data_IF_354941905757
#
_entry.id   IF_354941905757
#
_cell.length_a   1.000
_cell.length_b   1.000
_cell.length_c   1.000
_cell.angle_alpha   90.00
_cell.angle_beta   90.00
_cell.angle_gamma   90.00
#
_symmetry.space_group_name_H-M   'P 1'
#
loop_
_entity.id
_entity.type
_entity.pdbx_description
1 polymer ?
#
# COMPACT_ATOMS: atom_id res chain seq x y z
N UNK A 1 -2.28 23.74 29.58
CA UNK A 1 -2.07 22.55 29.85
C UNK A 1 -1.16 21.96 29.04
N UNK A 2 0.27 21.29 29.47
CA UNK A 2 1.22 20.12 28.85
C UNK A 2 0.58 19.55 27.45
N UNK A 3 0.49 19.01 26.30
CA UNK A 3 0.32 18.19 25.46
C UNK A 3 0.83 17.22 25.97
N UNK A 4 0.27 16.22 26.70
CA UNK A 4 0.50 14.93 27.26
C UNK A 4 0.75 14.31 26.21
N UNK A 5 2.26 14.06 25.75
CA UNK A 5 2.56 13.29 24.48
C UNK A 5 2.75 11.44 24.98
N UNK A 6 1.85 10.77 24.98
CA UNK A 6 1.82 9.24 25.22
C UNK A 6 2.71 8.75 24.30
N UNK A 7 3.46 9.19 23.21
CA UNK A 7 4.13 8.80 22.70
C UNK A 7 5.46 8.37 23.00
N UNK A 8 5.81 9.36 23.80
CA UNK A 8 7.47 10.25 24.30
C UNK A 8 7.17 9.39 25.63
N UNK A 9 5.69 9.20 26.18
CA UNK A 9 5.99 8.19 27.72
C UNK A 9 6.28 6.42 27.40
N UNK A 10 5.59 5.85 25.97
CA UNK A 10 5.82 5.21 26.00
C UNK A 10 7.24 4.51 25.51
N UNK A 11 8.26 5.88 25.14
CA UNK A 11 9.31 5.83 24.22
C UNK A 11 10.29 5.57 25.44
N UNK A 12 10.39 5.87 26.93
CA UNK A 12 10.68 5.72 27.85
C UNK A 12 10.77 4.66 28.79
N UNK A 13 9.70 3.67 28.56
CA UNK A 13 9.18 2.59 28.94
C UNK A 13 10.48 1.99 28.81
N UNK A 14 10.87 0.60 30.10
CA UNK A 14 12.25 0.27 30.02
C UNK A 14 11.26 -1.05 28.52
N UNK A 15 10.49 -1.94 28.33
CA UNK A 15 10.08 -2.45 27.64
C UNK A 15 9.87 -2.17 26.22
N UNK A 16 9.61 -0.84 26.12
CA UNK A 16 10.14 -0.35 24.75
C UNK A 16 11.54 0.02 24.35
N UNK A 17 11.63 0.01 24.92
CA UNK A 17 13.86 0.36 25.33
C UNK A 17 14.61 -0.87 24.80
N UNK A 18 13.95 -1.72 25.43
CA UNK A 18 14.16 -3.13 25.28
C UNK A 18 14.48 -3.86 24.16
N UNK A 19 12.87 -3.47 23.41
CA UNK A 19 12.54 -4.07 22.14
C UNK A 19 12.91 -3.11 20.76
N UNK A 20 13.19 -2.05 21.18
CA UNK A 20 13.84 -1.00 19.99
C UNK A 20 15.21 -1.34 19.95
N UNK A 21 15.93 -1.55 21.26
CA UNK A 21 17.73 -2.38 21.26
C UNK A 21 17.57 -3.66 20.46
N UNK A 22 16.60 -4.59 20.62
CA UNK A 22 16.23 -5.71 20.38
C UNK A 22 16.25 -6.03 18.52
N UNK A 23 15.25 -4.97 18.26
CA UNK A 23 15.51 -4.91 16.71
C UNK A 23 16.67 -4.16 16.26
N UNK A 24 16.95 -3.05 17.19
CA UNK A 24 18.90 -2.43 16.09
C UNK A 24 19.65 -3.73 16.05
N UNK A 25 19.37 -4.41 17.12
CA UNK A 25 20.58 -5.95 17.12
C UNK A 25 20.36 -6.92 16.62
N UNK A 26 19.59 -7.19 15.93
CA UNK A 26 18.94 -8.39 15.18
C UNK A 26 18.59 -8.23 13.72
N UNK A 27 18.97 -8.53 13.07
CA UNK A 27 18.44 -8.62 11.48
C UNK A 27 17.16 -9.61 11.32
N UNK A 28 17.34 -10.51 12.05
CA UNK A 28 16.12 -11.83 12.31
C UNK A 28 15.55 -12.65 13.42
N UNK A 29 14.74 -12.87 14.36
CA UNK A 29 14.48 -13.18 15.39
C UNK A 29 13.01 -13.23 15.52
N UNK A 30 12.72 -14.05 16.76
CA UNK A 30 11.38 -13.89 17.19
C UNK A 30 11.10 -13.63 18.64
N UNK A 31 10.26 -12.43 18.88
CA UNK A 31 9.72 -11.88 20.64
C UNK A 31 8.30 -12.07 20.65
N UNK A 32 8.38 -12.39 21.91
CA UNK A 32 6.68 -12.38 22.29
C UNK A 32 6.45 -10.83 23.68
N UNK A 33 5.74 -10.26 22.68
CA UNK A 33 5.19 -9.29 23.94
C UNK A 33 4.07 -10.10 24.56
N UNK A 34 3.94 -10.11 25.43
CA UNK A 34 2.57 -11.41 26.37
C UNK A 34 2.15 -9.83 27.07
N UNK A 35 0.62 -10.34 27.52
CA UNK A 35 -0.04 -9.42 28.46
C UNK A 35 -0.57 -8.17 27.81
N UNK A 36 -0.50 -7.52 26.35
CA UNK A 36 -0.76 -6.64 25.33
C UNK A 36 -2.15 -6.80 25.66
N UNK A 37 -3.34 -5.74 25.67
CA UNK A 37 -4.39 -5.31 25.33
C UNK A 37 -4.78 -4.13 24.43
N UNK A 38 -5.68 -4.32 23.55
CA UNK A 38 -6.55 -3.52 22.87
C UNK A 38 -5.26 -2.01 22.54
N UNK A 39 -4.94 -1.05 21.87
CA UNK A 39 -4.71 -0.21 21.90
C UNK A 39 -3.37 0.11 22.44
N UNK A 40 -2.71 -0.76 23.10
CA UNK A 40 -1.27 -0.87 23.76
C UNK A 40 -0.21 -1.39 22.70
N UNK A 41 -0.56 -1.91 21.54
CA UNK A 41 0.01 -2.89 20.58
C UNK A 41 0.55 -1.74 19.89
N UNK A 42 -0.81 -1.12 19.21
CA UNK A 42 -0.97 0.69 18.37
C UNK A 42 0.30 1.67 18.99
N UNK A 43 0.21 1.95 20.39
CA UNK A 43 0.83 2.85 21.03
C UNK A 43 2.34 2.29 21.08
N UNK A 44 2.87 1.31 21.26
CA UNK A 44 3.84 0.27 21.51
C UNK A 44 4.43 0.42 19.97
N UNK A 45 4.13 0.17 19.03
CA UNK A 45 4.54 -0.07 17.41
C UNK A 45 4.54 1.34 17.49
N UNK A 46 3.79 2.17 17.49
CA UNK A 46 3.90 3.70 17.09
C UNK A 46 5.35 4.72 17.73
N UNK A 47 5.42 3.97 18.73
CA UNK A 47 6.34 4.41 19.41
C UNK A 47 7.93 3.73 18.74
N UNK A 48 7.85 2.78 18.40
CA UNK A 48 9.37 2.07 17.75
C UNK A 48 9.61 2.44 16.00
N UNK A 49 8.09 2.72 15.37
CA UNK A 49 8.41 3.23 13.75
C UNK A 49 8.88 4.42 13.52
N UNK A 50 8.67 5.29 14.61
CA UNK A 50 9.63 6.44 14.76
C UNK A 50 10.91 6.47 14.97
N UNK A 51 11.06 5.65 15.43
CA UNK A 51 12.98 5.32 15.40
C UNK A 51 13.79 4.64 14.95
N UNK A 52 12.93 3.82 13.81
CA UNK A 52 13.68 2.15 13.43
C UNK A 52 12.74 2.87 12.19
N UNK A 53 14.39 2.57 10.92
CA UNK A 53 13.36 3.11 9.01
C UNK A 53 13.73 2.13 8.98
N UNK A 54 12.91 0.87 8.85
CA UNK A 54 12.29 -0.30 8.37
C UNK A 54 11.04 -0.34 7.99
N UNK A 55 10.50 -1.32 7.06
CA UNK A 55 9.12 -1.54 6.48
C UNK A 55 8.55 -2.27 8.15
N UNK A 56 7.11 -2.37 7.86
CA UNK A 56 6.73 -2.57 9.01
C UNK A 56 5.29 -3.13 8.72
N UNK A 57 5.17 -4.74 8.56
CA UNK A 57 3.89 -5.10 8.75
C UNK A 57 3.42 -5.94 9.31
N UNK A 58 2.40 -5.26 9.62
CA UNK A 58 1.14 -5.65 10.85
C UNK A 58 0.22 -6.96 10.23
N UNK A 59 -0.19 -7.54 10.71
CA UNK A 59 -0.99 -8.88 10.75
C UNK A 59 -1.72 -9.48 12.18
N UNK A 60 -2.88 -8.82 11.77
CA UNK A 60 -4.15 -8.86 12.61
C UNK A 60 -5.02 -10.04 12.26
N UNK A 61 -5.58 -10.34 13.29
CA UNK A 61 -6.59 -11.57 13.45
C UNK A 61 -7.51 -11.68 12.28
N UNK A 62 -8.57 -10.49 11.70
CA UNK A 62 -9.29 -10.15 10.70
C UNK A 62 -9.42 -8.89 10.12
N UNK A 63 -10.01 -8.50 9.38
CA UNK A 63 -9.93 -6.97 8.87
C UNK A 63 -11.14 -6.25 9.61
N UNK A 64 -11.56 -6.76 10.56
CA UNK A 64 -12.28 -4.95 11.78
C UNK A 64 -10.73 -4.95 12.55
N UNK A 65 -10.35 -6.15 13.35
CA UNK A 65 -9.18 -5.42 13.95
C UNK A 65 -8.13 -4.92 13.10
N UNK A 66 -7.85 -5.55 11.71
CA UNK A 66 -7.32 -4.17 11.11
C UNK A 66 -7.44 -2.95 10.74
N UNK A 67 -8.55 -2.69 10.44
CA UNK A 67 -9.60 -1.68 10.40
C UNK A 67 -9.00 -0.47 11.98
N UNK A 68 -8.98 -0.97 13.30
CA UNK A 68 -9.06 -0.36 14.68
C UNK A 68 -7.98 0.28 14.71
N UNK A 69 -7.03 -1.15 14.17
CA UNK A 69 -5.36 -1.11 14.56
C UNK A 69 -5.16 0.63 13.50
N UNK A 70 -5.21 0.38 12.35
CA UNK A 70 -5.33 1.24 11.36
C UNK A 70 -4.93 2.38 11.81
N UNK A 71 -6.77 2.88 12.20
CA UNK A 71 -7.29 4.07 12.77
C UNK A 71 -6.31 4.64 13.98
N UNK A 72 -5.91 3.51 14.97
CA UNK A 72 -5.60 3.56 15.99
C UNK A 72 -3.79 4.34 15.57
N UNK A 73 -3.10 3.73 14.65
CA UNK A 73 -1.55 3.61 14.30
C UNK A 73 -1.51 5.12 13.78
N UNK A 74 -2.70 5.83 12.59
CA UNK A 74 -2.40 6.95 12.08
C UNK A 74 -3.15 8.01 12.86
N UNK A 75 -4.01 7.71 13.50
CA UNK A 75 -4.45 8.49 14.77
C UNK A 75 -3.02 9.44 15.65
N UNK A 76 -2.46 8.24 15.73
CA UNK A 76 -0.44 8.24 16.88
C UNK A 76 0.58 8.68 15.76
N UNK A 77 0.89 8.78 14.57
CA UNK A 77 1.43 8.66 13.77
C UNK A 77 1.41 10.01 12.94
N UNK A 78 1.90 11.25 13.44
CA UNK A 78 1.25 12.41 12.44
C UNK A 78 2.61 12.22 11.42
N UNK A 79 3.33 11.89 11.51
CA UNK A 79 4.86 11.56 10.31
C UNK A 79 4.76 10.13 9.67
N UNK A 80 3.97 9.16 9.69
CA UNK A 80 3.85 8.05 8.91
C UNK A 80 2.67 7.51 9.07
N UNK A 81 1.70 7.08 7.48
CA UNK A 81 0.80 6.98 7.62
C UNK A 81 1.32 5.46 7.32
N UNK A 82 0.32 4.54 7.83
CA UNK A 82 0.17 3.60 7.78
C UNK A 82 -1.03 2.99 6.66
N UNK A 83 -0.99 1.71 6.04
CA UNK A 83 -2.25 1.83 4.47
C UNK A 83 -2.39 0.31 4.70
N UNK A 84 -3.73 0.31 4.65
CA UNK A 84 -4.61 -1.21 4.70
C UNK A 84 -3.96 -2.09 3.27
N UNK A 85 -4.08 -3.44 2.96
CA UNK A 85 -3.90 -4.03 2.57
C UNK A 85 -5.22 -4.98 2.15
N UNK A 86 -6.18 -4.41 1.69
CA UNK A 86 -6.93 -5.65 2.06
C UNK A 86 -7.26 -6.85 0.98
N UNK A 87 -7.93 -8.12 1.54
CA UNK A 87 -8.54 -8.83 0.77
C UNK A 87 -9.29 -8.83 -0.74
N UNK A 88 -8.47 -8.95 -1.73
CA UNK A 88 -9.71 -9.33 -3.36
C UNK A 88 -11.03 -10.26 -3.39
N UNK A 89 -11.07 -11.02 -1.69
CA UNK A 89 -12.19 -11.81 -2.28
C UNK A 89 -13.69 -11.44 -1.98
N UNK A 90 -13.54 -10.15 -1.02
CA UNK A 90 -14.57 -9.27 -0.94
C UNK A 90 -14.91 -8.17 -1.78
N UNK A 91 -14.72 -8.46 -3.06
CA UNK A 91 -15.04 -7.14 -3.86
C UNK A 91 -16.36 -7.82 -4.30
N UNK A 92 -17.15 -7.05 -3.66
CA UNK A 92 -18.75 -7.42 -4.55
C UNK A 92 -18.55 -6.88 -6.00
N UNK A 93 -18.81 -7.32 -6.69
CA UNK A 93 -18.90 -7.05 -8.24
C UNK A 93 -19.05 -5.94 -8.20
N UNK A 94 -18.31 -4.94 -8.63
CA UNK A 94 -18.23 -3.39 -8.63
C UNK A 94 -17.59 -2.45 -7.58
N UNK A 95 -17.07 -2.97 -6.60
CA UNK A 95 -16.50 -2.22 -5.43
C UNK A 95 -15.29 -1.85 -6.34
N UNK A 96 -14.39 -0.76 -6.92
CA UNK A 96 -13.19 -0.63 -7.79
C UNK A 96 -12.44 -0.28 -6.54
N UNK A 97 -13.10 0.05 -5.20
CA UNK A 97 -12.02 0.85 -4.21
C UNK A 97 -11.30 -0.15 -3.36
N UNK A 98 -11.19 -1.27 -3.18
CA UNK A 98 -10.62 -2.28 -2.89
C UNK A 98 -9.35 -2.57 -3.60
N UNK A 99 -9.89 -2.83 -4.67
CA UNK A 99 -8.58 -2.62 -6.11
C UNK A 99 -7.45 -1.78 -5.93
N UNK A 100 -8.27 -0.62 -5.83
CA UNK A 100 -7.35 1.04 -5.52
C UNK A 100 -6.34 0.61 -4.72
N UNK A 101 -6.92 0.53 -3.04
CA UNK A 101 -5.84 0.32 -1.89
C UNK A 101 -4.89 -0.60 -2.29
N UNK A 102 -5.26 -1.61 -3.06
CA UNK A 102 -4.29 -2.82 -2.96
C UNK A 102 -3.20 -2.58 -4.02
N UNK A 103 -3.42 -1.83 -5.14
CA UNK A 103 -2.53 -0.99 -6.28
C UNK A 103 -1.93 -0.08 -5.37
N UNK A 104 -2.28 0.90 -4.82
CA UNK A 104 -1.57 1.73 -4.29
C UNK A 104 -0.64 1.49 -2.93
N UNK A 105 -1.05 0.35 -2.18
CA UNK A 105 -0.01 -0.06 -1.58
C UNK A 105 1.29 -1.03 -2.25
N UNK A 106 1.04 -1.87 -3.64
CA UNK A 106 2.05 -2.19 -3.93
C UNK A 106 2.99 -1.62 -4.90
N UNK A 107 2.50 -0.26 -4.90
CA UNK A 107 2.94 0.97 -5.61
C UNK A 107 4.06 2.13 -4.50
N UNK A 108 3.20 2.01 -3.55
CA UNK A 108 3.97 2.64 -2.14
C UNK A 108 5.12 1.23 -1.94
N UNK A 109 5.14 0.01 -1.99
CA UNK A 109 6.04 -0.62 -1.67
C UNK A 109 7.45 -0.68 -2.12
N UNK A 110 7.18 -0.51 -3.71
CA UNK A 110 8.07 -0.63 -5.32
C UNK A 110 8.68 0.50 -4.80
N UNK A 111 8.29 2.06 -4.28
CA UNK A 111 8.84 3.29 -4.54
C UNK A 111 9.44 4.03 -3.11
N UNK A 112 8.42 3.08 -1.93
CA UNK A 112 9.11 3.85 -0.38
C UNK A 112 10.03 3.48 0.01
N UNK A 113 11.02 4.09 0.74
CA UNK A 113 12.28 3.96 2.11
C UNK A 113 11.20 2.73 2.92
N UNK A 114 10.32 3.43 3.72
CA UNK A 114 9.47 3.64 4.65
C UNK A 114 8.08 2.88 4.69
N UNK A 115 7.84 2.20 4.76
CA UNK A 115 6.42 1.76 5.08
C UNK A 115 5.88 1.09 5.51
N UNK A 116 4.29 1.24 6.26
CA UNK A 116 3.88 0.41 7.34
C UNK A 116 2.59 0.06 6.72
N UNK A 117 2.23 -1.41 6.57
CA UNK A 117 1.10 -2.13 5.70
C UNK A 117 0.72 -2.96 7.15
N UNK A 118 -0.83 -2.61 7.48
CA UNK A 118 -1.77 -3.15 8.29
C UNK A 118 -2.28 -4.18 7.09
N UNK A 119 -2.43 -5.85 7.53
CA UNK A 119 -3.08 -6.40 6.54
C UNK A 119 -3.63 -7.63 7.86
N UNK A 120 -4.42 -8.61 7.16
CA UNK A 120 -5.24 -9.94 8.26
C UNK A 120 -5.11 -11.41 7.19
N UNK A 121 -5.21 -12.42 7.66
CA UNK A 121 -4.98 -13.36 7.01
C UNK A 121 -5.21 -14.04 5.67
N UNK A 122 -6.51 -13.67 4.99
CA UNK A 122 -7.18 -14.02 3.55
C UNK A 122 -6.17 -12.94 2.51
N UNK A 123 -5.86 -11.72 2.79
CA UNK A 123 -5.26 -11.16 1.74
C UNK A 123 -3.66 -10.96 1.87
N UNK A 124 -3.43 -11.60 2.90
CA UNK A 124 -1.55 -12.12 2.54
C UNK A 124 -1.50 -13.33 1.77
N UNK A 125 -2.55 -14.10 1.77
CA UNK A 125 -2.26 -15.24 1.03
C UNK A 125 -2.95 -15.50 -0.25
N UNK A 126 -3.03 -14.15 -0.31
CA UNK A 126 -3.50 -13.55 -1.92
C UNK A 126 -2.08 -13.82 -2.47
N UNK A 127 -1.77 -14.33 -4.38
CA UNK A 127 -0.79 -13.23 -5.21
C UNK A 127 -1.30 -12.38 -5.46
N UNK A 128 -0.47 -11.86 -5.52
CA UNK A 128 -0.03 -10.29 -6.18
C UNK A 128 0.69 -10.24 -7.57
N UNK A 129 0.82 -9.11 -8.32
CA UNK A 129 1.44 -9.14 -9.77
C UNK A 129 2.73 -9.21 -9.48
N UNK A 130 3.64 -9.73 -10.14
CA UNK A 130 5.34 -9.25 -10.08
C UNK A 130 5.35 -7.89 -10.37
N UNK A 131 7.03 -7.48 -9.32
CA UNK A 131 7.76 -6.64 -9.86
C UNK A 131 7.91 -6.03 -11.27
N UNK A 132 7.71 -7.18 -11.91
CA UNK A 132 8.49 -6.65 -13.72
C UNK A 132 6.87 -6.39 -14.09
N UNK A 133 6.49 -6.88 -13.77
CA UNK A 133 4.91 -6.73 -14.55
C UNK A 133 4.33 -5.63 -13.77
N UNK A 134 4.12 -4.99 -13.28
CA UNK A 134 3.91 -3.92 -12.23
C UNK A 134 4.09 -2.62 -13.25
N UNK A 135 5.43 -2.87 -13.75
CA UNK A 135 6.65 -1.93 -14.12
C UNK A 135 6.04 -1.98 -15.91
N UNK A 136 5.19 -2.89 -16.22
CA UNK A 136 5.13 -3.01 -17.99
C UNK A 136 3.18 -2.60 -17.75
N UNK A 137 2.83 -2.53 -16.84
CA UNK A 137 1.04 -1.88 -16.70
C UNK A 137 0.97 -0.63 -16.26
N UNK A 138 1.95 0.55 -16.60
CA UNK A 138 1.94 1.83 -16.29
C UNK A 138 2.38 2.41 -17.53
N UNK A 139 1.95 3.63 -17.16
CA UNK A 139 2.75 5.06 -18.24
C UNK A 139 3.16 5.89 -17.68
N UNK A 140 4.00 6.18 -18.02
CA UNK A 140 4.75 7.54 -17.17
C UNK A 140 5.10 8.67 -17.86
N UNK A 141 4.65 9.43 -17.34
CA UNK A 141 4.42 10.80 -18.16
C UNK A 141 5.29 12.07 -16.87
N UNK A 142 5.95 13.11 -17.66
CA UNK A 142 6.93 14.03 -17.06
C UNK A 142 6.46 15.57 -17.94
N UNK A 143 6.42 16.33 -17.01
CA UNK A 143 6.26 17.59 -17.69
C UNK A 143 7.55 18.53 -18.42
N UNK A 144 7.32 18.68 -19.49
CA UNK A 144 8.31 19.23 -20.36
C UNK A 144 8.93 17.99 -21.49
N UNK A 145 8.31 17.04 -21.27
CA UNK A 145 8.64 15.93 -22.35
C UNK A 145 7.70 16.09 -23.31
N UNK A 146 8.44 15.48 -24.14
CA UNK A 146 7.88 15.26 -25.71
C UNK A 146 6.78 14.30 -25.73
N UNK A 147 5.34 14.05 -26.58
CA UNK A 147 4.54 12.92 -25.73
C UNK A 147 4.44 12.59 -27.31
N UNK A 148 4.13 11.57 -27.84
CA UNK A 148 3.11 11.18 -28.82
C UNK A 148 1.66 10.96 -28.41
N UNK A 149 0.95 11.37 -28.99
CA UNK A 149 -0.22 11.79 -28.52
C UNK A 149 -0.77 10.78 -29.09
N UNK A 150 -0.89 9.72 -30.12
CA UNK A 150 -1.44 8.64 -30.78
C UNK A 150 -0.74 7.13 -29.92
N UNK A 151 0.21 7.39 -29.65
CA UNK A 151 0.71 6.34 -28.94
C UNK A 151 0.21 6.12 -27.71
N UNK A 152 0.26 7.69 -27.09
CA UNK A 152 -0.35 7.49 -25.49
C UNK A 152 -1.31 6.48 -25.51
N UNK A 153 -2.91 7.04 -26.42
CA UNK A 153 -3.99 6.33 -26.66
C UNK A 153 -4.27 5.07 -26.89
N UNK A 154 -2.97 4.70 -27.51
CA UNK A 154 -3.10 3.05 -28.21
C UNK A 154 -2.72 2.26 -26.83
N UNK A 155 -1.69 3.02 -25.96
CA UNK A 155 -1.20 2.37 -24.78
C UNK A 155 -2.39 2.36 -23.84
N UNK A 156 -3.24 3.66 -23.61
CA UNK A 156 -4.04 3.84 -22.72
C UNK A 156 -5.65 2.60 -22.67
N UNK A 157 -5.76 2.57 -24.31
CA UNK A 157 -6.47 1.47 -25.18
C UNK A 157 -6.11 -0.02 -24.65
N UNK A 158 -4.54 -0.67 -24.80
CA UNK A 158 -4.15 -1.42 -24.34
C UNK A 158 -4.12 -2.10 -22.81
N UNK A 159 -4.16 -0.99 -22.01
CA UNK A 159 -4.37 -0.70 -20.60
C UNK A 159 -5.71 -0.78 -20.11
N UNK A 160 -6.38 -1.38 -21.39
CA UNK A 160 -7.89 -1.15 -20.83
C UNK A 160 -8.68 -0.19 -19.65
N UNK A 161 -8.12 1.10 -20.12
CA UNK A 161 -8.52 2.43 -20.41
C UNK A 161 -10.36 2.89 -21.06
N UNK A 162 -10.57 3.06 -20.49
CA UNK A 162 -12.38 3.76 -21.23
C UNK A 162 -12.17 4.53 -21.76
N UNK A 163 -12.43 5.04 -23.26
CA UNK A 163 -12.64 6.55 -23.85
C UNK A 163 -13.87 7.04 -23.15
N UNK A 164 -13.98 8.06 -22.47
CA UNK A 164 -15.47 8.84 -21.99
C UNK A 164 -15.18 10.12 -22.53
N UNK A 165 -16.78 11.13 -22.43
CA UNK A 165 -16.89 12.21 -22.41
C UNK A 165 -15.65 12.57 -21.54
N UNK A 166 -16.30 12.66 -20.05
CA UNK A 166 -15.85 13.11 -18.87
C UNK A 166 -15.87 11.64 -17.88
N UNK A 167 -13.85 12.22 -17.39
CA UNK A 167 -13.77 11.28 -16.81
C UNK A 167 -14.09 11.01 -14.94
N UNK A 168 -14.63 10.17 -14.38
CA UNK A 168 -15.71 9.87 -13.34
C UNK A 168 -15.18 9.01 -12.63
N UNK A 169 -14.84 7.70 -12.94
CA UNK A 169 -13.92 6.89 -12.65
C UNK A 169 -12.97 6.55 -12.84
N UNK A 170 -11.69 5.80 -11.66
CA UNK A 170 -10.75 4.97 -12.20
C UNK A 170 -10.68 4.13 -13.42
N UNK A 171 -9.60 4.44 -14.51
CA UNK A 171 -10.16 3.59 -15.42
C UNK A 171 -10.78 4.30 -16.71
N UNK A 172 -10.95 5.38 -16.26
CA UNK A 172 -11.55 6.51 -17.56
C UNK A 172 -10.26 7.36 -18.02
N UNK A 173 -10.76 7.56 -19.40
CA UNK A 173 -9.68 8.82 -20.07
C UNK A 173 -10.61 9.65 -21.10
N UNK A 174 -10.57 11.09 -21.33
CA UNK A 174 -11.17 11.76 -22.04
C UNK A 174 -10.36 12.56 -22.88
N UNK A 175 -10.71 12.93 -24.11
CA UNK A 175 -9.19 14.30 -24.91
C UNK A 175 -10.14 15.03 -25.59
N UNK A 176 -9.73 16.72 -24.79
CA UNK A 176 -10.28 17.43 -25.83
C UNK A 176 -9.65 18.56 -26.07
N UNK A 177 -9.63 18.44 -27.45
CA UNK A 177 -8.01 19.25 -28.05
C UNK A 177 -6.95 18.78 -27.75
N UNK A 178 -5.96 19.87 -27.21
CA UNK A 178 -4.79 19.79 -26.22
C UNK A 178 -4.45 19.22 -24.99
N UNK A 179 -5.60 18.88 -24.09
CA UNK A 179 -6.27 18.25 -22.70
C UNK A 179 -6.34 17.13 -22.73
N UNK A 180 -6.02 16.30 -21.83
CA UNK A 180 -5.98 14.54 -21.90
C UNK A 180 -6.13 14.47 -20.44
N UNK A 181 -7.19 14.24 -19.89
CA UNK A 181 -7.59 13.46 -18.80
C UNK A 181 -7.57 12.24 -18.64
N UNK A 182 -7.07 11.90 -17.29
CA UNK A 182 -7.13 10.30 -17.07
C UNK A 182 -7.26 10.14 -15.73
N UNK A 183 -7.89 9.19 -15.42
CA UNK A 183 -8.13 8.59 -13.35
C UNK A 183 -7.23 7.06 -14.13
N UNK A 184 -5.93 7.22 -13.19
CA UNK A 184 -5.53 5.97 -13.18
C UNK A 184 -6.10 5.24 -11.60
N UNK A 185 -5.64 4.17 -11.41
CA UNK A 185 -5.83 3.22 -10.72
C UNK A 185 -5.81 2.99 -9.36
N UNK A 186 -4.46 4.09 -9.03
CA UNK A 186 -3.93 4.29 -8.08
C UNK A 186 -3.68 5.45 -7.57
N UNK A 187 -4.30 6.47 -8.27
CA UNK A 187 -4.79 7.47 -7.21
C UNK A 187 -6.75 7.77 -6.93
N UNK A 188 -6.46 8.68 -6.09
CA UNK A 188 -8.02 9.09 -5.35
C UNK A 188 -8.64 10.28 -6.37
N UNK A 189 -7.79 10.80 -7.16
CA UNK A 189 -8.22 11.94 -8.29
C UNK A 189 -7.27 11.52 -9.80
N UNK A 190 -7.98 12.02 -10.82
CA UNK A 190 -7.42 12.15 -12.08
C UNK A 190 -6.59 13.00 -12.45
N UNK A 191 -5.85 12.82 -13.03
CA UNK A 191 -4.99 13.35 -13.84
C UNK A 191 -5.25 14.74 -14.94
N UNK A 192 -5.48 16.07 -15.26
CA UNK A 192 -5.55 17.11 -16.28
C UNK A 192 -3.96 16.69 -16.93
N UNK A 193 -3.58 16.30 -18.11
CA UNK A 193 -2.30 16.69 -19.05
C UNK A 193 -3.17 17.90 -19.85
N UNK A 194 -2.42 18.96 -19.84
CA UNK A 194 -2.25 19.81 -20.92
C UNK A 194 -0.94 20.02 -21.76
N UNK A 195 -0.87 19.91 -23.31
CA UNK A 195 -0.06 20.09 -23.89
C UNK A 195 0.01 21.43 -24.99
N UNK A 196 1.52 21.51 -25.02
CA UNK A 196 1.46 22.70 -26.26
C UNK A 196 2.58 21.82 -27.49
N UNK A 197 1.22 21.90 -28.48
CA UNK A 197 1.58 21.02 -29.48
C UNK A 197 1.82 19.14 -28.85
N UNK A 198 3.00 19.06 -29.16
CA UNK A 198 3.05 17.50 -28.43
C UNK A 198 4.15 17.49 -27.38
N UNK A 199 4.21 18.94 -26.56
CA UNK A 199 4.98 18.81 -25.38
C UNK A 199 4.26 18.93 -24.47
N UNK A 200 4.52 17.96 -23.13
CA UNK A 200 3.19 18.08 -21.68
C UNK A 200 4.02 19.66 -21.28
N UNK A 201 3.34 20.58 -21.06
CA UNK A 201 3.05 21.57 -20.42
C UNK A 201 2.94 21.69 -19.45
N UNK A 202 2.03 21.31 -18.72
CA UNK A 202 1.65 21.22 -17.00
C UNK A 202 0.95 19.77 -17.05
N UNK A 203 0.84 19.39 -15.86
CA UNK A 203 0.02 18.17 -15.41
C UNK A 203 -0.50 18.55 -13.43
N UNK A 204 -2.01 18.30 -13.83
CA UNK A 204 -2.50 18.61 -12.73
C UNK A 204 -3.45 17.35 -12.28
N UNK A 205 -3.58 17.64 -10.78
CA UNK A 205 -4.99 16.92 -10.57
C UNK A 205 -5.93 17.39 -10.20
N UNK A 206 -7.64 17.07 -10.93
CA UNK A 206 -8.62 17.80 -10.57
C UNK A 206 -9.62 17.24 -10.17
N UNK A 207 -10.52 17.74 -9.88
CA UNK A 207 -11.55 17.15 -8.79
C UNK A 207 -12.56 16.96 -9.60
N UNK A 208 -13.11 15.87 -9.27
CA UNK A 208 -14.20 14.84 -10.17
C UNK A 208 -15.55 16.02 -10.38
N UNK A 209 -16.18 16.34 -9.29
CA UNK A 209 -17.32 16.82 -8.95
C UNK A 209 -17.70 18.55 -9.82
N UNK A 210 -16.49 19.11 -9.63
CA UNK A 210 -16.57 20.31 -10.25
C UNK A 210 -15.65 20.80 -11.16
N UNK A 211 -14.64 19.62 -11.52
CA UNK A 211 -13.89 19.62 -12.94
C UNK A 211 -12.57 21.02 -12.62
N UNK A 212 -12.63 21.41 -11.57
CA UNK A 212 -11.64 22.20 -10.85
C UNK A 212 -10.14 21.61 -10.86
N UNK A 213 -8.97 21.98 -11.15
CA UNK A 213 -7.36 21.69 -11.20
C UNK A 213 -7.45 21.67 -9.29
N UNK A 214 -6.85 21.24 -9.05
CA UNK A 214 -6.27 20.87 -7.73
C UNK A 214 -4.52 21.60 -7.46
N UNK A 215 -3.58 20.17 -7.72
CA UNK A 215 -2.59 20.93 -7.37
C UNK A 215 -1.60 20.42 -9.24
N UNK A 216 -0.49 20.83 -9.34
CA UNK A 216 0.38 20.74 -10.07
C UNK A 216 1.76 19.58 -9.77
N UNK A 217 1.86 18.94 -10.62
CA UNK A 217 2.50 17.68 -10.46
C UNK A 217 3.48 17.62 -11.67
N UNK A 218 5.19 16.95 -11.53
CA UNK A 218 5.79 17.46 -12.20
C UNK A 218 6.28 16.35 -13.38
N UNK A 219 5.61 14.78 -12.52
CA UNK A 219 5.26 13.37 -13.09
C UNK A 219 4.33 12.65 -12.55
N UNK A 220 3.74 11.66 -13.36
CA UNK A 220 2.65 10.74 -13.10
C UNK A 220 2.89 9.70 -13.31
N UNK A 221 2.45 8.46 -12.79
CA UNK A 221 2.29 7.29 -13.43
C UNK A 221 0.97 6.67 -13.54
N UNK A 222 0.25 6.68 -14.85
CA UNK A 222 -0.74 6.02 -15.11
C UNK A 222 -0.47 4.81 -15.15
N UNK A 223 -1.12 4.16 -13.88
CA UNK A 223 -1.73 2.28 -13.74
C UNK A 223 -3.31 2.13 -14.20
N UNK A 224 -2.56 1.01 -14.77
CA UNK A 224 -3.92 0.03 -15.17
C UNK A 224 -4.78 -0.69 -14.19
N UNK A 225 -5.92 -1.19 -14.50
CA UNK A 225 -6.55 -2.55 -13.74
C UNK A 225 -5.79 -3.50 -14.11
N UNK A 226 -5.06 -3.68 -12.54
CA UNK A 226 -3.63 -5.33 -12.75
C UNK A 226 -4.37 -6.52 -12.67
N UNK A 227 -5.69 -6.76 -12.16
CA UNK A 227 -6.80 -7.59 -12.26
C UNK A 227 -7.25 -7.98 -13.13
N UNK A 228 -7.84 -6.95 -14.34
CA UNK A 228 -8.66 -8.03 -15.83
C UNK A 228 -7.64 -8.68 -16.44
N UNK A 229 -6.77 -8.99 -16.17
CA UNK A 229 -5.65 -9.79 -17.22
C UNK A 229 -5.74 -11.27 -17.49
N UNK A 230 -6.05 -12.16 -17.66
CA UNK A 230 -6.22 -13.43 -17.49
C UNK A 230 -5.07 -14.56 -17.72
N UNK A 231 -3.73 -13.71 -17.97
CA UNK A 231 -2.36 -14.11 -18.28
C UNK A 231 -1.42 -13.18 -17.36
N UNK A 232 -1.54 -12.77 -16.02
CA UNK A 232 -0.55 -12.03 -15.05
C UNK A 232 0.55 -12.79 -14.66
N UNK A 233 1.79 -13.06 -14.78
CA UNK A 233 2.68 -13.41 -13.48
C UNK A 233 2.44 -12.95 -12.01
N UNK A 234 1.89 -13.80 -11.17
CA UNK A 234 1.75 -13.42 -10.25
C UNK A 234 2.73 -14.12 -9.28
N UNK A 235 2.91 -13.46 -7.78
CA UNK A 235 3.95 -14.15 -6.95
C UNK A 235 3.27 -13.65 -5.30
N UNK A 236 4.25 -14.31 -4.47
CA UNK A 236 3.61 -13.90 -3.21
C UNK A 236 3.84 -12.84 -2.59
N UNK A 237 2.78 -11.72 -1.87
CA UNK A 237 2.88 -10.45 -1.55
C UNK A 237 4.27 -10.06 -1.40
N UNK A 238 4.97 -11.33 -0.08
CA UNK A 238 5.87 -10.44 0.88
C UNK A 238 6.93 -10.84 -0.31
N UNK A 239 7.18 -10.99 -1.57
CA UNK A 239 8.22 -10.51 -2.52
C UNK A 239 8.33 -9.02 -2.65
N UNK A 240 7.37 -8.36 -2.19
CA UNK A 240 7.56 -6.71 -2.41
C UNK A 240 8.22 -6.35 -1.07
N UNK A 241 8.16 -7.12 -0.13
CA UNK A 241 9.03 -6.36 1.00
C UNK A 241 10.62 -6.52 0.99
N UNK A 242 11.46 -5.77 2.02
CA UNK A 242 12.71 -5.91 1.45
C UNK A 242 12.88 -6.52 2.60
N UNK A 243 14.39 -7.04 2.79
CA UNK A 243 15.29 -8.51 3.52
C UNK A 243 14.98 -7.69 5.08
N UNK A 244 14.99 -6.39 5.26
CA UNK A 244 14.57 -5.78 6.79
C UNK A 244 13.19 -5.12 6.94
N UNK A 245 12.57 -5.92 7.55
CA UNK A 245 11.21 -5.86 7.82
C UNK A 245 10.85 -6.30 9.59
N UNK A 246 9.86 -5.89 10.10
CA UNK A 246 9.46 -5.67 11.39
C UNK A 246 8.48 -6.63 10.98
N UNK A 247 7.90 -7.24 11.34
CA UNK A 247 6.81 -8.35 11.60
C UNK A 247 6.25 -8.15 12.35
N UNK A 248 4.65 -7.77 12.89
CA UNK A 248 3.88 -7.82 13.85
C UNK A 248 2.46 -8.37 13.87
N UNK A 249 2.63 -9.63 13.97
CA UNK A 249 1.82 -10.86 14.44
C UNK A 249 0.94 -10.93 15.32
N UNK A 250 -0.51 -10.65 15.26
CA UNK A 250 -1.36 -10.76 16.85
C UNK A 250 -1.63 -11.90 16.52
N UNK A 251 -2.06 -12.65 17.95
CA UNK A 251 -2.92 -13.73 18.13
C UNK A 251 -2.16 -15.01 17.30
N UNK A 252 -0.77 -15.34 17.13
CA UNK A 252 -0.03 -16.17 16.01
C UNK A 252 -0.74 -17.44 15.89
N UNK A 253 -0.84 -18.15 17.25
CA UNK A 253 -1.93 -19.58 16.72
C UNK A 253 -3.21 -19.00 15.87
N UNK A 254 -4.06 -18.29 16.17
CA UNK A 254 -5.03 -18.30 15.42
C UNK A 254 -5.03 -17.89 14.07
N UNK A 255 -4.16 -17.30 13.53
CA UNK A 255 -3.49 -17.17 12.50
C UNK A 255 -3.20 -17.96 11.27
N UNK A 256 -2.75 -18.78 12.82
CA UNK A 256 -2.15 -20.01 11.70
C UNK A 256 -2.72 -21.03 11.21
N UNK A 257 -4.03 -21.90 12.26
CA UNK A 257 -5.50 -21.98 12.04
C UNK A 257 -6.16 -22.00 10.89
N UNK A 258 -6.20 -20.58 11.06
CA UNK A 258 -6.75 -20.10 9.67
C UNK A 258 -5.99 -20.25 8.20
N UNK A 259 -4.75 -19.62 8.04
CA UNK A 259 -4.42 -20.43 6.61
C UNK A 259 -4.00 -21.95 6.31
N UNK A 260 -3.52 -22.67 7.14
CA UNK A 260 -3.86 -23.89 7.04
C UNK A 260 -4.58 -24.52 6.18
N UNK A 261 -5.82 -24.29 5.93
CA UNK A 261 -7.09 -24.88 5.36
C UNK A 261 -6.81 -24.96 4.03
N UNK A 262 -6.11 -24.05 3.28
CA UNK A 262 -6.72 -23.84 1.52
C UNK A 262 -5.27 -23.64 0.91
N UNK A 263 -4.01 -23.05 1.70
CA UNK A 263 -3.21 -22.39 0.94
C UNK A 263 -1.51 -22.69 1.46
N UNK A 264 -1.30 -23.80 1.10
CA UNK A 264 -0.06 -24.33 1.61
C UNK A 264 1.06 -24.10 0.89
N UNK A 265 0.84 -23.71 -0.71
CA UNK A 265 2.57 -22.77 -0.92
C UNK A 265 2.69 -21.69 -0.33
N UNK A 266 1.49 -20.01 -0.34
CA UNK A 266 1.42 -19.36 0.23
C UNK A 266 1.96 -19.58 1.69
N UNK A 267 1.89 -20.21 2.52
CA UNK A 267 1.91 -20.63 3.86
C UNK A 267 3.73 -20.68 4.03
N UNK A 268 4.16 -21.48 3.01
CA UNK A 268 5.50 -21.72 3.04
C UNK A 268 6.33 -20.43 3.15
N UNK A 269 5.76 -19.53 1.87
CA UNK A 269 6.37 -18.30 1.31
C UNK A 269 6.31 -17.06 2.55
N UNK A 270 5.30 -17.31 3.96
CA UNK A 270 4.69 -16.62 5.05
C UNK A 270 5.99 -17.02 6.15
N UNK A 271 6.13 -18.64 5.96
CA UNK A 271 7.22 -18.73 6.83
C UNK A 271 8.70 -18.84 6.60
N UNK A 272 8.83 -18.64 5.90
CA UNK A 272 10.35 -18.00 4.91
C UNK A 272 10.09 -17.11 5.31
N UNK A 273 9.37 -16.03 5.08
CA UNK A 273 9.64 -14.88 5.27
C UNK A 273 9.62 -14.12 6.61
N UNK A 274 8.86 -14.95 7.56
CA UNK A 274 9.60 -14.54 8.90
C UNK A 274 10.14 -15.23 9.64
N UNK A 275 11.09 -16.08 9.44
CA UNK A 275 12.31 -16.44 9.64
C UNK A 275 13.40 -15.67 8.75
N UNK A 276 13.13 -14.90 8.29
CA UNK A 276 14.13 -13.68 7.29
C UNK A 276 14.38 -12.54 8.34
N UNK A 277 13.22 -12.45 9.24
CA UNK A 277 13.19 -11.08 9.61
C UNK A 277 12.69 -11.29 10.71
N UNK A 278 12.48 -9.41 11.75
CA UNK A 278 12.51 -9.45 13.11
C UNK A 278 10.92 -9.58 13.18
N UNK A 279 10.66 -10.55 13.74
CA UNK A 279 8.93 -11.04 13.99
C UNK A 279 8.49 -10.92 15.75
N UNK A 280 7.50 -9.52 16.06
CA UNK A 280 6.72 -9.69 17.06
C UNK A 280 5.81 -10.11 17.05
N UNK A 281 5.16 -10.99 18.14
CA UNK A 281 4.77 -11.85 18.15
C UNK A 281 3.49 -11.18 19.44
N UNK A 282 2.03 -10.65 19.60
CA UNK A 282 1.47 -10.05 20.21
C UNK A 282 -0.05 -10.69 20.53
N UNK A 283 -0.36 -10.43 21.63
CA UNK A 283 -1.72 -11.68 22.04
C UNK A 283 -1.54 -12.78 23.07
N UNK A 284 -2.22 -13.40 23.17
CA UNK A 284 -2.20 -14.74 24.22
C UNK A 284 -1.59 -16.22 23.48
#
# INVERSE_FOLDING_TARGET
>A
MSNFNLLELFSQDENCKELNKWLENNDKGKIHLKNTHGSQISIIAASIINKNKVNNLFILDNLEDALYFLDDLNNLNTHHSAYLFPSSERINIGDKNVLLERISVLKKLNTKKQISIVTYPEAILEKVITKKQFQTKKISLKKGSKIDIDKLLEDLNYLNFNNTDFVLEPGDYAVRGLIIDVFSFDNDTPYRIVLDDNIIEEITCFNVGNQISLEAIDQIDIISNIQDSNNLDTTSFFTYFSNKTTIWMNNPSLIWEEITKDKLVELKHLKEFINNNCCIYTGN
#
